data_IF_216833955997
#
_entry.id   IF_216833955997
#
_cell.length_a   1.000
_cell.length_b   1.000
_cell.length_c   1.000
_cell.angle_alpha   90.00
_cell.angle_beta   90.00
_cell.angle_gamma   90.00
#
_symmetry.space_group_name_H-M   'P 1'
#
loop_
_entity.id
_entity.type
_entity.pdbx_description
1 polymer ?
#
# COMPACT_ATOMS: atom_id res chain seq x y z
N UNK A 1 -6.69 -26.79 -11.30
CA UNK A 1 -6.95 -25.78 -12.27
C UNK A 1 -7.89 -24.20 -11.63
N UNK A 2 -8.97 -25.06 -11.41
CA UNK A 2 -10.13 -23.40 -10.86
C UNK A 2 -9.34 -22.54 -9.60
N UNK A 3 -9.02 -23.67 -8.48
CA UNK A 3 -8.27 -23.14 -7.49
C UNK A 3 -7.04 -22.66 -7.98
N UNK A 4 -6.14 -23.40 -8.30
CA UNK A 4 -4.98 -22.55 -8.90
C UNK A 4 -5.06 -21.11 -9.71
N UNK A 5 -6.13 -20.89 -10.51
CA UNK A 5 -5.97 -19.94 -11.03
C UNK A 5 -6.38 -18.01 -10.15
N UNK A 6 -7.67 -19.45 -9.23
CA UNK A 6 -7.94 -18.33 -7.89
C UNK A 6 -6.53 -17.92 -7.28
N UNK A 7 -5.76 -18.55 -6.73
CA UNK A 7 -4.57 -18.72 -6.21
C UNK A 7 -3.39 -17.19 -7.07
N UNK A 8 -3.22 -18.00 -8.08
CA UNK A 8 -2.40 -17.34 -8.73
C UNK A 8 -3.06 -15.34 -9.23
N UNK A 9 -4.13 -15.58 -9.52
CA UNK A 9 -5.24 -13.91 -9.68
C UNK A 9 -5.06 -13.15 -8.15
N UNK A 10 -5.28 -14.14 -7.48
CA UNK A 10 -5.05 -12.96 -5.93
C UNK A 10 -3.60 -12.98 -5.67
N UNK A 11 -2.63 -13.64 -5.80
CA UNK A 11 -0.79 -13.48 -5.50
C UNK A 11 -0.65 -12.27 -6.41
N UNK A 12 -1.03 -11.97 -8.31
CA UNK A 12 -1.05 -11.63 -8.79
C UNK A 12 -1.49 -10.28 -8.70
N UNK A 13 -2.58 -9.43 -8.11
CA UNK A 13 -3.58 -8.47 -7.31
C UNK A 13 -2.28 -7.62 -6.08
N UNK A 14 -2.23 -8.80 -5.81
CA UNK A 14 -1.42 -8.25 -3.87
C UNK A 14 -0.34 -7.96 -4.60
N UNK A 15 0.26 -8.36 -5.22
CA UNK A 15 1.73 -7.38 -6.03
C UNK A 15 1.44 -6.52 -6.38
N UNK A 16 0.70 -6.45 -7.61
CA UNK A 16 0.14 -5.01 -8.16
C UNK A 16 -0.03 -3.82 -6.99
N UNK A 17 -0.86 -4.52 -5.81
CA UNK A 17 -0.77 -3.51 -4.51
C UNK A 17 -0.42 -3.22 -4.21
N UNK A 18 0.92 -3.81 -3.87
CA UNK A 18 2.30 -3.54 -3.11
C UNK A 18 2.82 -2.76 -3.68
N UNK A 19 2.76 -2.82 -5.31
CA UNK A 19 3.81 -1.58 -5.53
C UNK A 19 3.31 -0.81 -5.76
N UNK A 20 1.33 -0.41 -5.92
CA UNK A 20 0.84 1.07 -5.82
C UNK A 20 1.02 1.64 -4.18
N UNK A 21 0.96 0.53 -3.61
CA UNK A 21 1.33 1.57 -1.95
C UNK A 21 2.65 1.24 -1.97
N UNK A 22 3.88 1.14 -2.81
CA UNK A 22 5.45 1.99 -2.47
C UNK A 22 5.48 2.52 -3.44
N UNK A 23 4.69 3.13 -4.41
CA UNK A 23 4.77 4.31 -5.17
C UNK A 23 4.18 5.70 -4.16
N UNK A 24 2.82 5.41 -3.70
CA UNK A 24 2.26 6.15 -2.82
C UNK A 24 3.06 6.38 -1.59
N UNK A 25 3.96 5.84 -0.92
CA UNK A 25 4.64 6.08 0.17
C UNK A 25 5.83 7.25 -0.39
N UNK A 26 6.21 6.64 -2.07
CA UNK A 26 7.41 7.65 -2.70
C UNK A 26 7.01 8.60 -2.65
N UNK A 27 5.71 8.76 -3.15
CA UNK A 27 4.82 9.88 -3.40
C UNK A 27 4.58 11.40 -2.43
N UNK A 28 5.08 10.89 -1.03
CA UNK A 28 4.63 11.40 0.13
C UNK A 28 5.87 12.40 0.18
N UNK A 29 7.17 11.66 -0.22
CA UNK A 29 8.47 12.39 -0.04
C UNK A 29 8.86 13.85 -1.39
N UNK A 30 7.97 13.77 -1.67
CA UNK A 30 7.61 14.66 -3.37
C UNK A 30 6.40 15.52 -3.01
N UNK A 31 6.24 15.97 -1.60
CA UNK A 31 4.86 16.70 -1.48
C UNK A 31 4.97 17.91 -2.14
N UNK A 32 6.01 18.48 -2.20
CA UNK A 32 6.11 19.37 -2.84
C UNK A 32 5.93 19.62 -4.40
N UNK A 33 5.84 18.66 -5.16
CA UNK A 33 5.61 18.61 -6.82
C UNK A 33 4.15 18.58 -6.77
N UNK A 34 3.72 19.13 -7.79
CA UNK A 34 2.35 19.48 -8.24
C UNK A 34 2.03 18.25 -9.42
N UNK A 35 2.72 17.29 -9.54
CA UNK A 35 2.93 16.34 -10.31
C UNK A 35 2.43 15.10 -9.40
N UNK A 36 3.19 15.11 -8.39
CA UNK A 36 2.91 13.91 -7.56
C UNK A 36 1.69 13.76 -6.53
N UNK A 37 1.25 15.22 -6.13
CA UNK A 37 -0.06 15.08 -5.57
C UNK A 37 -1.24 14.56 -6.28
N UNK A 38 -0.97 15.48 -7.66
CA UNK A 38 -1.78 14.97 -8.58
C UNK A 38 -1.87 13.12 -8.67
N UNK A 39 -0.88 12.70 -8.70
CA UNK A 39 -0.72 11.06 -8.72
C UNK A 39 -1.41 10.60 -7.28
N UNK A 40 -0.95 11.22 -6.28
CA UNK A 40 -1.14 10.76 -5.24
C UNK A 40 -2.82 10.91 -4.66
N UNK A 41 -3.44 11.76 -5.23
CA UNK A 41 -4.93 12.23 -5.43
C UNK A 41 -5.12 10.54 -5.71
N UNK A 42 -4.90 10.67 -6.70
CA UNK A 42 -5.45 8.83 -7.70
C UNK A 42 -5.28 7.81 -6.57
N UNK A 43 -4.03 7.58 -6.15
CA UNK A 43 -4.10 6.80 -5.50
C UNK A 43 -3.92 6.34 -4.19
N UNK A 44 -4.57 7.78 -3.39
CA UNK A 44 -5.55 7.93 -2.15
C UNK A 44 -6.42 7.17 -1.75
N UNK A 45 -7.17 7.15 -2.78
CA UNK A 45 -8.66 6.25 -2.15
C UNK A 45 -7.97 4.90 -2.18
N UNK A 46 -7.42 4.27 -3.29
CA UNK A 46 -7.62 2.82 -3.47
C UNK A 46 -6.56 2.20 -2.16
N UNK A 47 -5.32 3.03 -1.61
CA UNK A 47 -4.23 2.49 -0.94
C UNK A 47 -4.40 3.34 0.38
N UNK A 48 -5.24 4.31 0.98
CA UNK A 48 -5.68 5.04 2.04
C UNK A 48 -6.42 3.56 2.91
N UNK A 49 -7.51 3.63 2.24
CA UNK A 49 -8.16 2.21 3.29
C UNK A 49 -8.06 1.37 4.33
N UNK A 50 -6.51 0.87 3.49
CA UNK A 50 -5.91 -0.31 3.93
C UNK A 50 -4.81 0.47 5.02
N UNK A 51 -4.67 1.25 4.62
CA UNK A 51 -3.74 2.30 5.16
C UNK A 51 -3.63 2.68 6.34
N UNK A 52 -5.33 3.43 6.84
CA UNK A 52 -5.80 3.99 7.40
C UNK A 52 -6.11 2.88 8.77
N UNK A 53 -5.76 1.52 8.13
CA UNK A 53 -6.56 0.36 9.53
C UNK A 53 -5.28 0.71 10.23
N UNK A 54 -3.85 0.68 9.93
CA UNK A 54 -2.73 0.70 10.47
C UNK A 54 -2.19 2.03 10.50
N UNK A 55 -2.55 2.94 10.52
CA UNK A 55 -2.18 4.23 11.28
C UNK A 55 -3.16 4.60 12.38
N UNK A 56 -4.48 3.65 12.46
CA UNK A 56 -5.23 3.47 13.72
C UNK A 56 -4.40 3.31 15.08
N UNK A 57 -3.50 2.15 14.57
CA UNK A 57 -2.25 1.10 15.82
C UNK A 57 -1.29 2.05 15.58
N UNK A 58 -0.71 2.84 15.15
CA UNK A 58 0.50 3.20 14.99
C UNK A 58 0.44 5.00 14.55
N UNK A 59 0.44 5.45 15.74
CA UNK A 59 -0.11 7.51 15.27
C UNK A 59 1.65 7.67 14.83
N UNK A 60 1.21 9.02 13.83
CA UNK A 60 2.40 9.21 13.36
C UNK A 60 3.03 9.79 14.02
N UNK A 61 4.28 9.19 14.32
CA UNK A 61 5.84 10.05 15.02
C UNK A 61 6.76 11.17 14.53
N UNK A 62 6.12 12.32 15.02
CA UNK A 62 7.40 12.98 14.35
C UNK A 62 6.67 13.66 13.31
N UNK A 63 6.01 13.88 12.45
CA UNK A 63 5.20 14.08 11.13
C UNK A 63 5.43 12.69 10.07
N UNK A 64 6.11 11.92 10.44
CA UNK A 64 6.50 10.41 9.54
C UNK A 64 5.46 9.40 9.64
N UNK A 65 4.81 8.75 8.80
CA UNK A 65 3.84 8.12 8.81
C UNK A 65 4.52 6.64 8.49
N UNK A 66 4.77 5.98 9.96
CA UNK A 66 5.50 4.74 9.58
C UNK A 66 4.77 3.07 9.67
N UNK A 67 3.58 3.67 9.42
CA UNK A 67 1.99 2.91 9.19
C UNK A 67 2.22 2.21 7.99
N UNK A 68 2.70 2.81 6.74
CA UNK A 68 3.31 1.62 5.74
C UNK A 68 3.82 0.70 5.64
N UNK A 69 5.31 0.82 6.74
CA UNK A 69 5.83 -0.51 6.98
C UNK A 69 5.49 -1.69 7.23
N UNK A 70 4.42 -1.29 8.12
CA UNK A 70 3.83 -2.99 9.00
C UNK A 70 2.65 -3.03 8.16
N UNK A 71 1.95 -1.93 7.24
CA UNK A 71 1.08 -2.52 6.06
C UNK A 71 1.60 -3.77 5.38
N UNK A 72 2.92 -2.88 4.44
CA UNK A 72 3.88 -3.34 3.60
C UNK A 72 4.21 -5.06 4.22
N UNK A 73 4.36 -4.94 5.51
CA UNK A 73 4.88 -6.10 6.05
C UNK A 73 3.95 -7.12 6.30
N UNK A 74 2.95 -7.08 6.72
CA UNK A 74 1.52 -7.79 6.50
C UNK A 74 0.99 -8.35 5.18
N UNK A 75 0.94 -7.42 4.18
CA UNK A 75 0.56 -7.46 3.06
C UNK A 75 1.59 -9.36 2.13
N UNK A 76 2.70 -8.87 2.98
CA UNK A 76 4.08 -9.99 1.86
C UNK A 76 3.44 -11.03 3.07
N UNK A 77 3.69 -11.07 3.92
CA UNK A 77 2.83 -12.54 4.65
C UNK A 77 1.79 -13.42 4.13
N UNK A 78 0.55 -12.41 3.67
CA UNK A 78 -0.44 -12.69 3.24
C UNK A 78 0.12 -13.05 1.71
N UNK A 79 0.70 -12.31 0.88
CA UNK A 79 1.07 -12.98 -0.24
C UNK A 79 1.91 -14.16 -0.30
N UNK A 80 3.03 -14.29 0.68
CA UNK A 80 3.50 -15.76 0.80
C UNK A 80 2.76 -16.79 1.32
N UNK A 81 1.79 -16.75 1.60
CA UNK A 81 0.47 -17.93 1.81
C UNK A 81 0.07 -18.45 0.96
N UNK A 82 -0.27 -18.47 0.03
CA UNK A 82 -0.93 -18.72 -1.64
C UNK A 82 0.45 -18.45 -2.59
#
# INVERSE_FOLDING_TARGET
MATELLTSTLQSFIQIYLVLLIVRILLTWFQTMDWANQIASVLSPITDPYLNIFRSFIPPLGGIDFSPILAIFVLQIVAGLF
#
